data_IF_105159540452
#
_entry.id   IF_105159540452
#
_cell.length_a   1.000
_cell.length_b   1.000
_cell.length_c   1.000
_cell.angle_alpha   90.00
_cell.angle_beta   90.00
_cell.angle_gamma   90.00
#
_symmetry.space_group_name_H-M   'P 1'
#
loop_
_entity.id
_entity.type
_entity.pdbx_description
1 polymer ?
#
# COMPACT_ATOMS: atom_id res chain seq x y z
N UNK A 1 10.61 -4.39 -28.59
CA UNK A 1 10.78 -4.00 -27.20
C UNK A 1 12.07 -4.54 -26.54
N UNK A 2 13.52 -4.32 -26.59
CA UNK A 2 14.66 -4.50 -25.99
C UNK A 2 14.31 -5.05 -24.74
N UNK A 3 15.43 -6.16 -24.73
CA UNK A 3 15.23 -6.85 -23.25
C UNK A 3 16.82 -7.41 -23.17
N UNK A 4 16.52 -7.42 -21.74
CA UNK A 4 17.96 -8.22 -21.53
C UNK A 4 17.72 -9.34 -20.18
N UNK A 5 18.54 -10.39 -20.36
CA UNK A 5 18.89 -11.30 -19.52
C UNK A 5 20.12 -11.69 -18.66
N UNK A 6 19.78 -12.03 -17.16
CA UNK A 6 21.08 -12.47 -16.71
C UNK A 6 22.25 -10.93 -16.43
N UNK A 7 21.78 -9.96 -16.91
CA UNK A 7 22.76 -8.41 -16.77
C UNK A 7 21.76 -7.47 -17.29
N UNK A 8 22.05 -5.72 -16.66
CA UNK A 8 21.62 -5.11 -16.88
C UNK A 8 22.55 -3.95 -17.45
N UNK A 9 22.39 -3.32 -18.72
CA UNK A 9 23.65 -2.64 -19.94
C UNK A 9 22.84 -1.06 -18.64
N UNK A 10 23.74 -0.65 -17.97
CA UNK A 10 23.78 0.62 -17.19
C UNK A 10 23.21 1.86 -18.45
N UNK A 11 23.90 1.81 -19.34
CA UNK A 11 24.27 2.77 -20.29
C UNK A 11 22.37 3.46 -21.03
N UNK A 12 21.95 1.86 -20.82
CA UNK A 12 20.33 1.97 -21.62
C UNK A 12 19.50 2.95 -20.35
N UNK A 13 19.70 1.87 -19.31
CA UNK A 13 18.98 2.01 -18.41
C UNK A 13 19.50 3.71 -18.16
N UNK A 14 20.49 4.47 -17.89
CA UNK A 14 20.66 5.77 -17.45
C UNK A 14 20.27 6.86 -18.45
N UNK A 15 19.67 6.19 -19.56
CA UNK A 15 19.36 6.74 -20.64
C UNK A 15 17.71 6.84 -20.77
N UNK A 16 17.14 6.27 -19.65
CA UNK A 16 15.51 6.22 -19.94
C UNK A 16 15.28 7.54 -19.01
N UNK A 17 13.78 7.73 -19.23
CA UNK A 17 13.22 9.00 -18.97
C UNK A 17 12.47 8.56 -17.56
N UNK A 18 12.18 7.69 -17.12
CA UNK A 18 11.47 6.59 -16.08
C UNK A 18 11.53 5.12 -16.39
N UNK A 19 12.29 5.23 -14.74
CA UNK A 19 12.66 3.30 -14.32
C UNK A 19 11.20 3.13 -13.60
N UNK A 20 10.94 1.43 -14.13
CA UNK A 20 10.00 1.22 -13.13
C UNK A 20 10.67 -0.43 -12.30
N UNK A 21 11.04 -0.07 -11.02
CA UNK A 21 11.90 -0.75 -10.29
C UNK A 21 10.88 -2.00 -9.40
N UNK A 22 12.06 -2.99 -9.58
CA UNK A 22 10.91 -4.35 -8.61
C UNK A 22 11.51 -3.91 -7.31
N UNK A 23 10.39 -4.29 -6.15
CA UNK A 23 10.82 -4.04 -4.74
C UNK A 23 12.23 -4.34 -4.30
N UNK A 24 12.07 -5.98 -4.45
CA UNK A 24 13.56 -6.59 -4.07
C UNK A 24 14.97 -6.09 -4.66
N UNK A 25 14.67 -4.84 -5.31
CA UNK A 25 16.32 -4.35 -5.57
C UNK A 25 15.94 -3.36 -4.67
N UNK A 26 17.48 -3.20 -3.68
CA UNK A 26 17.65 -2.10 -3.08
C UNK A 26 18.09 -0.71 -3.02
N UNK A 27 17.44 0.00 -2.35
CA UNK A 27 17.31 1.38 -2.66
C UNK A 27 18.67 2.32 -2.76
N UNK A 28 19.66 1.19 -2.44
CA UNK A 28 21.22 1.82 -2.54
C UNK A 28 22.07 0.80 -3.40
N UNK A 29 21.52 0.10 -4.31
CA UNK A 29 22.10 -0.62 -5.17
C UNK A 29 22.72 0.61 -5.96
N UNK A 30 23.99 0.40 -6.67
CA UNK A 30 24.79 1.16 -7.52
C UNK A 30 24.25 1.56 -8.37
N UNK A 31 23.55 1.03 -9.17
CA UNK A 31 22.20 1.37 -10.42
C UNK A 31 21.35 2.15 -9.54
N UNK A 32 20.43 2.14 -8.83
CA UNK A 32 20.06 2.91 -8.24
C UNK A 32 20.40 4.29 -8.11
N UNK A 33 21.68 4.21 -7.10
CA UNK A 33 22.46 6.01 -6.53
C UNK A 33 22.89 6.66 -7.99
N UNK A 34 22.83 5.73 -8.66
CA UNK A 34 23.29 6.68 -10.32
C UNK A 34 21.92 7.41 -10.81
N UNK A 35 20.87 6.50 -10.97
CA UNK A 35 19.64 6.73 -11.65
C UNK A 35 19.31 8.03 -10.73
N UNK A 36 19.49 8.17 -9.56
CA UNK A 36 18.94 9.13 -8.37
C UNK A 36 19.81 10.68 -8.31
N UNK A 37 21.10 10.64 -8.52
CA UNK A 37 21.95 11.47 -9.07
C UNK A 37 22.02 12.12 -10.36
N UNK A 38 21.20 11.62 -11.59
CA UNK A 38 20.57 11.31 -12.69
C UNK A 38 19.25 12.37 -12.46
N UNK A 39 18.85 12.52 -11.73
CA UNK A 39 17.18 12.80 -11.32
C UNK A 39 16.46 11.98 -12.43
N UNK A 40 16.51 10.56 -12.63
CA UNK A 40 15.89 9.61 -13.10
C UNK A 40 14.90 9.45 -12.01
N UNK A 41 13.41 9.69 -12.42
CA UNK A 41 12.47 9.36 -11.71
C UNK A 41 12.42 7.57 -11.51
N UNK A 42 12.32 7.18 -10.24
CA UNK A 42 12.05 5.31 -10.17
C UNK A 42 10.89 4.89 -9.80
N UNK A 43 10.14 4.45 -9.66
CA UNK A 43 8.67 4.00 -9.19
C UNK A 43 8.67 2.96 -9.01
N UNK A 44 7.84 2.31 -8.12
CA UNK A 44 7.04 1.08 -8.37
C UNK A 44 6.24 1.06 -9.46
N UNK A 45 6.09 -0.88 -9.38
CA UNK A 45 4.84 -1.29 -10.68
C UNK A 45 3.72 -0.85 -10.40
N UNK A 46 3.30 -0.66 -8.76
CA UNK A 46 1.84 -0.18 -8.55
C UNK A 46 1.60 1.31 -8.85
N UNK A 47 2.80 2.20 -8.83
CA UNK A 47 2.82 3.68 -9.43
C UNK A 47 2.52 3.62 -10.88
N UNK A 48 3.02 3.07 -11.38
CA UNK A 48 3.20 2.93 -13.24
C UNK A 48 1.50 2.70 -13.23
N UNK A 49 0.85 1.10 -12.64
CA UNK A 49 -0.30 0.33 -13.23
C UNK A 49 -1.23 1.64 -12.73
N UNK A 50 -1.16 2.22 -11.45
CA UNK A 50 -2.25 2.90 -11.34
C UNK A 50 -2.33 3.94 -12.13
N UNK A 51 -1.49 4.67 -13.02
CA UNK A 51 -1.83 6.21 -14.07
C UNK A 51 -2.95 5.53 -14.89
N UNK A 52 -2.85 3.97 -15.12
CA UNK A 52 -3.86 3.26 -16.52
C UNK A 52 -5.33 3.07 -16.16
N UNK A 53 -5.63 3.41 -14.60
CA UNK A 53 -7.00 3.03 -14.51
C UNK A 53 -7.74 3.28 -13.40
N UNK A 54 -9.06 3.57 -13.42
CA UNK A 54 -9.64 4.41 -12.45
C UNK A 54 -10.48 3.46 -11.74
N UNK A 55 -10.25 2.37 -11.42
CA UNK A 55 -10.68 1.13 -10.49
C UNK A 55 -10.16 1.91 -8.89
N UNK A 56 -11.66 1.74 -7.81
CA UNK A 56 -11.06 2.28 -6.69
C UNK A 56 -10.05 0.91 -5.50
N UNK A 57 -9.23 1.66 -5.29
CA UNK A 57 -8.08 0.99 -5.12
C UNK A 57 -8.00 0.91 -3.47
N UNK A 58 -8.05 -0.33 -2.96
CA UNK A 58 -8.11 -1.10 -1.71
C UNK A 58 -7.13 -1.50 -1.36
N UNK A 59 -6.05 -0.78 -0.32
CA UNK A 59 -4.85 -1.28 -0.23
C UNK A 59 -4.29 -1.44 1.03
N UNK A 60 -3.71 -2.55 1.45
CA UNK A 60 -3.02 -3.11 2.94
C UNK A 60 -1.97 -3.61 2.49
N UNK A 61 -1.78 -2.78 3.76
CA UNK A 61 -0.20 -2.80 4.34
C UNK A 61 -0.24 -3.12 6.25
N UNK A 62 0.97 -3.11 6.43
CA UNK A 62 1.29 -3.57 8.02
C UNK A 62 2.20 -4.71 8.07
N UNK A 63 2.61 -5.08 9.56
CA UNK A 63 4.11 -5.52 9.15
C UNK A 63 3.55 -7.03 9.35
N UNK A 64 2.50 -7.00 10.20
CA UNK A 64 2.17 -8.94 9.97
C UNK A 64 0.31 -8.46 9.76
N UNK A 65 0.01 -9.78 8.60
CA UNK A 65 -1.39 -10.03 8.75
C UNK A 65 -1.73 -9.50 7.24
N UNK A 66 -1.16 -8.86 6.35
CA UNK A 66 -1.64 -8.15 5.64
C UNK A 66 -2.32 -9.60 4.43
N UNK A 67 -1.30 -10.79 4.23
CA UNK A 67 -1.48 -11.21 3.10
C UNK A 67 -3.22 -12.15 3.33
N UNK A 68 -3.40 -12.46 4.67
CA UNK A 68 -4.61 -13.06 5.40
C UNK A 68 -5.41 -11.43 4.61
N UNK A 69 -6.03 -10.56 5.29
CA UNK A 69 -6.93 -9.56 5.11
C UNK A 69 -6.71 -9.06 3.89
N UNK A 70 -5.84 -9.07 3.16
CA UNK A 70 -5.86 -8.87 1.23
C UNK A 70 -6.94 -9.78 0.93
N UNK A 71 -6.33 -11.32 1.04
CA UNK A 71 -7.40 -12.56 0.53
C UNK A 71 -8.37 -12.64 1.20
N UNK A 72 -8.76 -12.02 2.23
CA UNK A 72 -10.55 -12.12 2.78
C UNK A 72 -11.24 -11.08 2.28
N UNK A 73 -10.53 -9.53 2.19
CA UNK A 73 -11.46 -8.52 1.35
C UNK A 73 -11.78 -9.04 0.17
N UNK A 74 -10.87 -9.63 -0.79
CA UNK A 74 -11.13 -9.52 -2.25
C UNK A 74 -12.16 -10.97 -2.06
N UNK A 75 -11.77 -12.51 -0.86
CA UNK A 75 -12.83 -13.24 -1.10
C UNK A 75 -14.19 -12.49 -0.95
N UNK A 76 -14.74 -11.80 0.07
CA UNK A 76 -15.73 -11.17 0.06
C UNK A 76 -16.59 -9.94 -1.13
N UNK A 77 -15.66 -9.93 -1.41
CA UNK A 77 -15.92 -9.00 -2.87
C UNK A 77 -16.35 -9.94 -4.02
N UNK A 78 -15.34 -10.78 -4.50
CA UNK A 78 -16.11 -11.59 -5.53
C UNK A 78 -16.95 -12.47 -5.27
N UNK A 79 -17.35 -13.07 -3.75
CA UNK A 79 -18.75 -13.49 -3.23
C UNK A 79 -19.71 -13.17 -3.47
N UNK A 80 -19.52 -11.65 -2.97
CA UNK A 80 -20.61 -10.38 -3.55
C UNK A 80 -20.73 -10.09 -5.03
N UNK A 81 -19.79 -10.86 -5.51
CA UNK A 81 -20.65 -10.69 -7.29
C UNK A 81 -19.78 -9.37 -8.21
N UNK A 82 -19.12 -8.70 -6.99
CA UNK A 82 -18.13 -7.25 -7.46
C UNK A 82 -17.10 -7.88 -8.64
N UNK A 83 -16.85 -6.87 -9.54
CA UNK A 83 -15.93 -7.21 -10.70
C UNK A 83 -14.51 -6.61 -9.83
N UNK A 84 -13.47 -7.28 -9.32
CA UNK A 84 -12.81 -7.51 -8.67
C UNK A 84 -11.56 -7.66 -8.63
N UNK A 85 -10.07 -7.23 -8.72
CA UNK A 85 -8.75 -7.83 -8.93
C UNK A 85 -7.98 -8.29 -8.00
N UNK A 86 -7.15 -8.81 -7.63
CA UNK A 86 -6.23 -9.17 -6.49
C UNK A 86 -4.94 -9.01 -7.25
N UNK A 87 -3.63 -7.98 -6.52
CA UNK A 87 -2.76 -7.86 -7.14
C UNK A 87 -2.07 -7.26 -5.91
N UNK A 88 -0.95 -6.91 -6.42
CA UNK A 88 0.45 -6.22 -5.40
C UNK A 88 1.16 -7.17 -5.05
N UNK A 89 1.92 -7.86 -3.71
CA UNK A 89 2.88 -8.17 -3.41
C UNK A 89 2.15 -9.63 -3.33
N UNK A 90 1.04 -10.18 -3.16
CA UNK A 90 0.48 -11.71 -3.65
C UNK A 90 -0.84 -11.10 -4.72
N UNK A 91 -1.15 -12.76 -5.41
CA UNK A 91 -1.93 -12.15 -6.46
C UNK A 91 -1.04 -12.29 -7.95
N UNK A 92 -1.55 -11.49 -9.37
CA UNK A 92 -1.03 -11.31 -10.25
C UNK A 92 -0.66 -9.59 -10.33
N UNK A 93 0.63 -9.50 -11.02
CA UNK A 93 1.23 -7.80 -10.87
C UNK A 93 -0.01 -6.64 -11.18
N UNK A 94 -0.28 -5.73 -10.75
CA UNK A 94 -1.52 -4.79 -10.96
C UNK A 94 -1.33 -4.24 -12.54
N UNK A 95 -0.04 -3.99 -13.05
CA UNK A 95 0.52 -3.92 -14.50
C UNK A 95 -0.41 -4.46 -15.56
N UNK A 96 -0.02 -6.05 -14.95
CA UNK A 96 -0.94 -6.98 -16.03
C UNK A 96 -2.03 -7.23 -15.94
N UNK A 97 -2.53 -7.08 -15.01
CA UNK A 97 -4.23 -7.05 -14.69
C UNK A 97 -4.80 -5.97 -15.48
N UNK A 98 -4.32 -4.28 -15.12
CA UNK A 98 -4.75 -3.19 -15.47
C UNK A 98 -4.74 -3.24 -17.48
N UNK A 99 -3.63 -4.27 -17.93
CA UNK A 99 -3.33 -4.24 -19.25
C UNK A 99 -4.15 -4.78 -20.05
N UNK A 100 -4.52 -6.23 -19.20
CA UNK A 100 -5.43 -7.79 -19.57
C UNK A 100 -6.83 -7.82 -19.29
N UNK A 101 -7.44 -6.88 -18.29
CA UNK A 101 -8.56 -7.04 -17.46
C UNK A 101 -8.89 -5.84 -17.48
N UNK A 102 -10.69 -5.53 -16.86
CA UNK A 102 -10.71 -4.33 -16.60
C UNK A 102 -11.83 -4.78 -15.66
N UNK A 103 -11.42 -4.14 -14.43
CA UNK A 103 -11.95 -3.90 -13.02
C UNK A 103 -12.45 -2.78 -12.16
N UNK A 104 -13.36 -2.82 -11.50
CA UNK A 104 -14.17 -2.01 -10.73
C UNK A 104 -13.52 -1.51 -9.71
N UNK A 105 -12.64 -2.18 -9.14
CA UNK A 105 -11.85 -2.34 -7.84
C UNK A 105 -10.36 -3.27 -8.03
N UNK A 106 -9.82 -2.92 -7.10
CA UNK A 106 -8.45 -3.85 -7.15
C UNK A 106 -8.04 -3.64 -5.66
N UNK A 107 -7.94 -5.21 -4.88
CA UNK A 107 -7.54 -5.38 -3.68
C UNK A 107 -6.46 -5.22 -3.47
N UNK A 108 -5.17 -4.86 -2.60
CA UNK A 108 -4.22 -4.89 -2.95
C UNK A 108 -3.37 -4.94 -1.83
N UNK A 109 -2.33 -6.11 -1.79
CA UNK A 109 -1.29 -6.13 -0.76
C UNK A 109 -0.07 -5.17 -1.15
N UNK A 110 0.31 -4.08 -0.13
CA UNK A 110 1.71 -3.04 -0.15
C UNK A 110 2.11 -3.93 1.20
N UNK A 111 4.06 -3.87 0.18
CA UNK A 111 4.64 -4.25 1.38
C UNK A 111 5.30 -2.45 1.48
N UNK A 112 6.67 -2.44 2.27
CA UNK A 112 7.29 -0.78 2.86
C UNK A 112 7.68 -0.80 1.58
N UNK A 113 8.55 -1.70 1.02
CA UNK A 113 9.13 -1.29 -0.21
C UNK A 113 8.66 -0.59 -1.65
N UNK A 114 7.69 -1.23 -1.74
CA UNK A 114 6.83 -0.78 -2.96
C UNK A 114 5.68 0.35 -2.97
N UNK A 115 5.82 1.02 -1.13
CA UNK A 115 5.04 2.28 -0.74
C UNK A 115 6.51 3.39 -0.60
N UNK A 116 7.81 2.83 -0.67
CA UNK A 116 8.84 3.88 -1.14
C UNK A 116 8.56 4.21 -2.30
N UNK A 117 8.63 3.75 -3.24
CA UNK A 117 8.36 4.26 -4.63
C UNK A 117 7.25 4.43 -5.55
N UNK A 118 6.14 5.10 -4.41
CA UNK A 118 4.75 5.19 -4.53
C UNK A 118 4.62 7.56 -4.44
N UNK A 119 4.55 7.89 -5.15
CA UNK A 119 4.30 9.03 -5.18
C UNK A 119 3.09 9.94 -5.76
N UNK A 120 2.50 9.34 -6.53
CA UNK A 120 1.01 10.06 -7.30
C UNK A 120 0.17 8.91 -6.95
N UNK A 121 0.21 7.87 -6.61
CA UNK A 121 -0.65 6.56 -6.80
C UNK A 121 -2.04 7.22 -4.92
N UNK A 122 -3.33 7.04 -5.51
CA UNK A 122 -4.34 7.48 -4.27
C UNK A 122 -5.17 5.80 -3.91
N UNK A 123 -4.94 5.40 -2.55
CA UNK A 123 -5.72 4.41 -2.46
C UNK A 123 -6.51 5.13 -1.33
N UNK A 124 -7.90 4.60 -2.22
CA UNK A 124 -9.03 5.12 -2.00
C UNK A 124 -10.02 4.83 -0.51
N UNK A 125 -9.07 3.53 -0.39
CA UNK A 125 -9.26 2.89 1.16
C UNK A 125 -8.03 2.13 1.49
N UNK A 126 -7.57 2.99 2.73
CA UNK A 126 -6.06 2.38 3.14
C UNK A 126 -6.08 1.65 4.19
N UNK A 127 -5.58 0.28 4.41
CA UNK A 127 -5.60 -0.17 5.55
C UNK A 127 -4.10 -0.56 6.31
N UNK A 128 -4.37 0.26 7.44
CA UNK A 128 -2.64 -0.31 8.04
C UNK A 128 -3.26 -1.20 9.42
N UNK A 129 -2.70 -2.29 9.23
CA UNK A 129 -2.97 -3.37 10.41
C UNK A 129 -2.35 -3.31 11.85
N UNK A 130 -0.91 -3.18 11.37
CA UNK A 130 0.17 -2.79 12.49
C UNK A 130 1.75 -2.59 11.81
N UNK A 131 2.17 -2.44 13.09
CA UNK A 131 3.57 -2.15 12.63
C UNK A 131 4.54 -2.03 13.82
N UNK A 132 5.18 -3.88 13.69
CA UNK A 132 6.12 -3.86 14.02
C UNK A 132 7.36 -3.98 13.55
N UNK A 133 9.11 -3.79 14.45
CA UNK A 133 10.37 -4.02 13.60
C UNK A 133 9.98 -5.21 12.55
N UNK A 134 10.96 -5.16 11.31
CA UNK A 134 10.87 -5.46 10.46
C UNK A 134 11.47 -5.23 9.12
N UNK A 135 12.43 -6.21 8.84
CA UNK A 135 13.24 -5.30 7.78
C UNK A 135 14.40 -4.10 7.78
N UNK A 136 14.35 -4.04 9.08
CA UNK A 136 15.17 -2.94 9.40
C UNK A 136 16.37 -2.46 9.07
N UNK A 137 17.59 -3.82 7.86
CA UNK A 137 18.26 -3.82 7.77
C UNK A 137 17.63 -3.11 5.66
N UNK A 138 16.74 -2.79 5.45
CA UNK A 138 16.31 -2.38 4.24
C UNK A 138 16.47 -0.53 4.97
N UNK A 139 16.38 -0.33 6.11
CA UNK A 139 15.72 1.28 6.74
C UNK A 139 16.82 1.74 7.66
N UNK A 140 18.39 1.30 7.04
CA UNK A 140 19.06 1.42 7.84
C UNK A 140 19.40 1.73 9.91
N UNK A 141 18.86 0.28 10.19
CA UNK A 141 18.12 -0.10 11.13
C UNK A 141 17.23 1.42 12.08
N UNK A 142 17.00 2.04 11.10
CA UNK A 142 15.87 3.28 11.68
C UNK A 142 14.60 2.45 11.83
N UNK A 143 13.67 3.02 12.86
CA UNK A 143 12.40 2.28 12.92
C UNK A 143 11.29 3.29 12.42
N UNK A 144 11.81 4.63 12.46
CA UNK A 144 11.10 5.50 11.76
C UNK A 144 10.93 5.52 10.15
N UNK A 145 12.38 5.15 9.74
CA UNK A 145 12.33 5.04 7.96
C UNK A 145 11.21 4.15 7.47
N UNK A 146 11.13 2.66 8.55
CA UNK A 146 10.19 2.17 8.01
C UNK A 146 8.90 1.99 8.31
N UNK A 147 8.54 3.04 9.67
CA UNK A 147 7.18 3.88 9.64
C UNK A 147 6.57 4.64 9.03
N UNK A 148 7.48 5.57 8.20
CA UNK A 148 7.32 6.73 6.95
C UNK A 148 7.20 5.94 6.25
N UNK A 149 7.74 4.75 5.68
CA UNK A 149 7.30 3.90 4.50
C UNK A 149 6.09 3.66 4.52
N UNK A 150 5.88 2.74 5.67
CA UNK A 150 4.00 2.57 5.59
C UNK A 150 3.03 3.50 5.64
N UNK A 151 3.33 4.81 6.46
CA UNK A 151 2.11 5.82 6.01
C UNK A 151 2.23 6.34 4.96
N UNK A 152 3.29 5.74 4.27
CA UNK A 152 2.77 6.49 2.46
C UNK A 152 1.89 6.61 1.70
N UNK A 153 1.07 5.01 2.75
CA UNK A 153 -0.13 4.68 1.62
C UNK A 153 -1.15 5.64 2.24
N UNK A 154 -1.41 6.40 3.17
CA UNK A 154 -2.29 7.61 3.03
C UNK A 154 -1.70 9.20 2.31
N UNK A 155 -0.44 9.02 1.58
CA UNK A 155 -0.04 10.44 1.51
C UNK A 155 -0.74 10.98 0.33
N UNK A 156 -1.39 10.68 -0.51
CA UNK A 156 -2.35 10.90 -1.45
C UNK A 156 -4.13 10.88 -1.49
N UNK A 157 -4.02 10.42 -0.30
CA UNK A 157 -5.75 10.71 0.21
C UNK A 157 -6.08 11.92 0.23
N UNK A 158 -7.32 11.79 0.12
CA UNK A 158 -8.31 12.98 0.07
C UNK A 158 -9.65 12.57 1.45
N UNK A 159 -10.45 13.92 1.91
CA UNK A 159 -11.35 13.64 2.45
C UNK A 159 -12.97 12.96 2.38
N UNK A 160 -12.84 12.25 0.80
CA UNK A 160 -13.37 11.30 0.30
C UNK A 160 -12.80 9.83 0.39
N UNK A 161 -12.00 9.60 1.06
CA UNK A 161 -11.00 8.38 0.93
C UNK A 161 -11.25 7.83 2.42
N UNK A 162 -11.04 6.85 2.57
CA UNK A 162 -10.97 5.98 4.02
C UNK A 162 -9.74 5.61 4.25
N UNK A 163 -9.28 5.92 5.81
CA UNK A 163 -8.21 4.87 6.41
C UNK A 163 -8.43 4.18 7.68
N UNK A 164 -8.22 2.95 7.68
CA UNK A 164 -8.43 1.94 8.65
C UNK A 164 -7.23 1.21 8.85
N UNK A 165 -7.19 1.75 10.61
CA UNK A 165 -6.04 1.44 11.14
C UNK A 165 -6.25 0.81 12.52
N UNK A 166 -5.55 -0.44 13.23
CA UNK A 166 -5.72 -0.83 14.58
C UNK A 166 -5.21 0.66 15.21
N UNK A 167 -6.09 0.61 16.14
CA UNK A 167 -6.15 1.90 17.38
C UNK A 167 -5.44 1.36 18.35
N UNK A 168 -5.28 0.00 19.08
CA UNK A 168 -4.06 -0.04 19.84
C UNK A 168 -2.49 -0.15 19.62
N UNK A 169 -2.58 0.09 18.57
CA UNK A 169 -1.46 0.35 17.89
C UNK A 169 -0.12 1.28 18.27
N UNK A 170 0.58 1.64 19.13
CA UNK A 170 1.27 2.86 19.65
C UNK A 170 1.90 3.88 18.86
N UNK A 171 2.61 2.98 17.79
CA UNK A 171 3.09 3.90 16.91
C UNK A 171 2.01 4.59 16.20
N UNK A 172 1.14 3.69 15.48
CA UNK A 172 -0.21 4.23 14.52
C UNK A 172 -0.06 5.51 15.33
N UNK A 173 -0.92 5.29 16.82
CA UNK A 173 -1.27 6.11 17.20
C UNK A 173 -0.99 7.77 17.10
N UNK A 174 0.66 7.50 17.87
CA UNK A 174 1.88 8.29 17.99
C UNK A 174 1.64 9.37 16.34
N UNK A 175 1.90 8.35 15.61
CA UNK A 175 2.38 8.94 13.93
C UNK A 175 1.08 10.07 13.54
N UNK A 176 -0.34 9.51 14.32
CA UNK A 176 -1.14 9.98 13.62
C UNK A 176 -1.82 11.68 13.87
N UNK A 177 -0.84 11.48 15.73
CA UNK A 177 -0.67 12.69 16.40
C UNK A 177 -0.06 13.74 15.55
N UNK A 178 1.03 13.13 14.97
CA UNK A 178 1.90 14.06 14.76
C UNK A 178 1.80 14.79 13.54
N UNK A 179 0.72 14.09 12.39
CA UNK A 179 0.88 14.24 10.97
C UNK A 179 -0.63 14.77 10.70
N UNK A 180 -1.19 14.23 11.50
CA UNK A 180 -2.86 14.21 11.48
C UNK A 180 -3.82 13.48 9.81
N UNK A 181 -5.08 13.54 9.71
CA UNK A 181 -5.12 12.57 8.93
C UNK A 181 -6.39 13.08 7.89
N UNK A 182 -5.69 13.28 6.66
CA UNK A 182 -6.74 13.78 4.95
C UNK A 182 -7.64 12.85 5.52
N UNK A 183 -7.95 11.84 5.31
CA UNK A 183 -8.87 10.53 4.64
C UNK A 183 -9.69 10.48 6.43
N UNK A 184 -11.13 10.10 6.19
CA UNK A 184 -12.01 9.88 7.04
C UNK A 184 -11.34 8.58 7.75
N UNK A 185 -11.20 8.34 9.30
CA UNK A 185 -10.81 7.72 9.98
C UNK A 185 -11.54 6.49 10.32
N UNK A 186 -11.20 5.41 10.08
CA UNK A 186 -11.80 3.70 10.50
C UNK A 186 -10.86 3.25 11.82
N UNK A 187 -10.67 3.67 13.11
CA UNK A 187 -10.25 3.35 13.84
C UNK A 187 -10.99 2.09 14.24
N UNK A 188 -9.99 0.87 14.71
CA UNK A 188 -10.53 -0.58 14.80
C UNK A 188 -9.67 -0.85 16.39
N UNK A 189 -10.52 -1.25 16.98
CA UNK A 189 -9.62 -1.84 18.44
C UNK A 189 -9.96 -3.51 18.52
N UNK A 190 -9.25 -4.45 19.55
CA UNK A 190 -9.44 -5.55 20.16
C UNK A 190 -10.67 -5.44 21.13
N UNK A 191 -10.67 -4.29 22.08
CA UNK A 191 -12.13 -4.56 22.73
C UNK A 191 -12.55 -3.11 22.69
N UNK A 192 -13.79 -2.73 23.04
CA UNK A 192 -14.18 -1.71 23.05
C UNK A 192 -13.67 -0.32 23.95
N UNK A 193 -13.43 0.31 22.88
CA UNK A 193 -12.30 1.68 23.41
C UNK A 193 -12.79 2.72 22.90
N UNK A 194 -12.72 4.31 23.53
CA UNK A 194 -13.30 5.54 23.32
C UNK A 194 -12.80 5.18 21.63
N UNK A 195 -13.38 5.71 20.59
CA UNK A 195 -13.24 6.68 19.48
C UNK A 195 -13.04 5.10 18.58
N UNK A 196 -12.91 4.10 19.07
CA UNK A 196 -13.31 2.80 17.97
C UNK A 196 -14.47 2.74 16.78
N UNK A 197 -14.13 2.76 16.01
CA UNK A 197 -15.77 2.38 15.06
C UNK A 197 -15.92 0.89 15.35
N UNK A 198 -14.88 0.32 15.23
CA UNK A 198 -15.46 -1.52 15.29
C UNK A 198 -14.06 -1.99 16.36
N UNK A 199 -14.98 -2.87 17.40
CA UNK A 199 -14.09 -3.23 18.25
C UNK A 199 -14.92 -5.15 18.33
N UNK A 200 -14.36 -5.91 19.11
CA UNK A 200 -14.89 -7.14 19.73
C UNK A 200 -15.54 -7.15 21.24
N UNK A 201 -16.45 -7.19 21.59
CA UNK A 201 -17.18 -7.34 22.88
C UNK A 201 -18.22 -8.76 22.86
N UNK A 202 -18.09 -9.30 23.98
CA UNK A 202 -18.21 -10.63 24.47
C UNK A 202 -18.57 -11.67 23.09
N UNK A 203 -17.33 -11.89 22.32
CA UNK A 203 -16.84 -12.51 21.44
C UNK A 203 -17.60 -12.18 20.20
N UNK A 204 -18.64 -11.06 19.80
CA UNK A 204 -19.09 -10.64 18.87
C UNK A 204 -18.03 -9.30 18.21
N UNK A 205 -18.40 -9.17 17.06
CA UNK A 205 -17.63 -8.13 16.32
C UNK A 205 -18.88 -6.92 16.31
N UNK A 206 -18.46 -5.74 16.86
CA UNK A 206 -19.42 -4.58 17.23
C UNK A 206 -18.66 -3.60 15.75
N UNK A 207 -19.90 -2.87 15.42
CA UNK A 207 -19.61 -1.37 14.22
C UNK A 207 -20.36 -0.90 14.42
N UNK A 208 -19.87 0.41 15.03
CA UNK A 208 -20.55 1.50 15.73
C UNK A 208 -21.23 2.12 14.60
N UNK A 209 -20.78 2.60 13.24
CA UNK A 209 -20.99 3.54 12.36
C UNK A 209 -21.18 2.29 10.95
N UNK A 210 -22.17 3.29 10.34
CA UNK A 210 -22.62 2.32 8.92
C UNK A 210 -21.17 2.78 8.31
N UNK A 211 -20.52 2.04 7.98
CA UNK A 211 -19.40 2.31 6.95
C UNK A 211 -20.13 2.81 5.37
N UNK A 212 -20.48 4.02 4.94
CA UNK A 212 -21.44 4.21 4.34
C UNK A 212 -20.19 4.57 3.33
N UNK A 213 -19.48 3.62 2.42
CA UNK A 213 -18.51 3.85 1.29
C UNK A 213 -20.17 4.01 -0.18
N UNK A 214 -19.78 5.38 -0.73
CA UNK A 214 -20.13 5.58 -1.89
C UNK A 214 -19.71 4.49 -3.08
N UNK A 215 -20.21 3.43 -3.05
CA UNK A 215 -19.32 2.24 -3.68
C UNK A 215 -20.39 2.98 -5.88
#
# INVERSE_FOLDING_TARGET
IAWEEGQHTEELILNADEVVKSPGIPNDAPLILKLKEKGISIISEIEFAGRYTNAKMICITGSNGKTTTTSLIYHIFKSAGLNVGLAGNIGNSLALQVAMEKHDYYVIELSSFQLDNMYKFRANIAVLMNITPDHLDRYDHCMQKYVDAKFRITQNQTPEDAFIYWNDDPIIRRELEKHGLKAHPYPFAAVKEDGAIAYVEDGEVEINEPIAFNM
#
